data_IF_191627251978
#
_entry.id   IF_191627251978
#
_cell.length_a   1.000
_cell.length_b   1.000
_cell.length_c   1.000
_cell.angle_alpha   90.00
_cell.angle_beta   90.00
_cell.angle_gamma   90.00
#
_symmetry.space_group_name_H-M   'P 1'
#
loop_
_entity.id
_entity.type
_entity.pdbx_description
1 polymer ?
#
# COMPACT_ATOMS: atom_id res chain seq x y z
N UNK A 1 11.42 -6.58 14.16
CA UNK A 1 10.41 -4.92 14.23
C UNK A 1 9.53 -4.40 13.96
N UNK A 2 9.90 -3.93 12.65
CA UNK A 2 9.55 -3.08 11.14
C UNK A 2 8.00 -3.67 11.00
N UNK A 3 7.48 -4.97 10.93
CA UNK A 3 6.59 -5.97 10.45
C UNK A 3 6.21 -6.96 11.55
N UNK A 4 6.36 -6.36 12.67
CA UNK A 4 5.79 -7.25 13.90
C UNK A 4 4.25 -7.07 13.40
N UNK A 5 3.29 -7.85 14.11
CA UNK A 5 1.79 -7.88 14.29
C UNK A 5 1.89 -7.29 15.66
N UNK A 6 2.08 -7.48 16.93
CA UNK A 6 1.77 -7.02 17.97
C UNK A 6 3.38 -7.13 18.68
N UNK A 7 3.24 -6.29 20.10
CA UNK A 7 4.17 -5.92 20.86
C UNK A 7 5.31 -6.82 21.19
N UNK A 8 4.78 -8.21 21.54
CA UNK A 8 5.70 -8.98 21.92
C UNK A 8 6.56 -9.91 20.61
N UNK A 9 5.93 -9.84 19.67
CA UNK A 9 6.75 -10.24 18.35
C UNK A 9 8.06 -8.66 17.37
N UNK A 10 7.51 -8.15 18.33
CA UNK A 10 8.44 -7.05 18.32
C UNK A 10 9.68 -7.27 18.95
N UNK A 11 9.13 -6.88 20.20
CA UNK A 11 10.45 -6.97 21.83
C UNK A 11 10.96 -8.59 20.96
N UNK A 12 10.62 -9.41 20.63
CA UNK A 12 11.27 -10.65 20.98
C UNK A 12 12.81 -10.48 19.26
N UNK A 13 11.91 -9.41 18.37
CA UNK A 13 12.35 -9.21 17.33
C UNK A 13 14.26 -8.03 17.64
N UNK A 14 13.82 -7.12 18.60
CA UNK A 14 14.70 -6.56 19.03
C UNK A 14 15.88 -7.27 19.76
N UNK A 15 15.43 -8.35 20.94
CA UNK A 15 16.57 -8.84 21.28
C UNK A 15 16.74 -9.77 20.19
N UNK A 16 16.18 -10.35 19.45
CA UNK A 16 17.13 -11.19 18.03
C UNK A 16 18.23 -10.59 17.53
N UNK A 17 17.64 -8.64 16.96
CA UNK A 17 18.82 -7.74 16.31
C UNK A 17 19.51 -8.00 17.36
N UNK A 18 19.66 -7.77 18.66
CA UNK A 18 20.83 -7.51 19.09
C UNK A 18 21.57 -8.70 19.56
N UNK A 19 21.36 -9.41 19.22
CA UNK A 19 21.71 -11.21 19.70
C UNK A 19 22.36 -11.56 18.56
N UNK A 20 21.78 -11.23 17.46
CA UNK A 20 22.91 -11.94 15.70
C UNK A 20 23.37 -10.23 15.65
N UNK A 21 23.60 -9.01 15.70
CA UNK A 21 24.75 -8.26 15.45
C UNK A 21 25.38 -7.86 16.95
N UNK A 22 26.04 -8.56 17.55
CA UNK A 22 26.87 -8.17 18.99
C UNK A 22 27.64 -6.80 18.60
N UNK A 23 28.13 -7.30 17.16
CA UNK A 23 29.57 -6.29 17.04
C UNK A 23 29.17 -5.27 16.51
N UNK A 24 28.02 -4.33 15.96
CA UNK A 24 27.21 -3.34 15.38
C UNK A 24 27.35 -2.78 16.73
N UNK A 25 27.72 -1.96 17.90
CA UNK A 25 27.34 -1.40 19.14
C UNK A 25 27.00 -0.02 18.65
N UNK A 26 27.59 0.79 17.74
CA UNK A 26 27.28 2.20 17.50
C UNK A 26 26.11 2.04 16.84
N UNK A 27 25.65 1.18 15.97
CA UNK A 27 24.08 1.08 15.55
C UNK A 27 23.45 0.58 16.36
N UNK A 28 23.50 -0.10 17.38
CA UNK A 28 22.59 -0.50 18.17
C UNK A 28 21.94 0.45 19.13
N UNK A 29 22.97 1.30 19.60
CA UNK A 29 23.24 2.51 20.64
C UNK A 29 22.52 3.87 20.05
N UNK A 30 22.74 4.01 18.73
CA UNK A 30 21.87 4.28 18.23
C UNK A 30 20.39 4.46 17.94
N UNK A 31 19.86 3.25 17.65
CA UNK A 31 18.68 2.88 17.41
C UNK A 31 18.01 2.70 18.32
N UNK A 32 18.58 2.57 19.85
CA UNK A 32 18.15 2.27 21.16
C UNK A 32 17.95 3.51 21.83
N UNK A 33 18.70 4.69 21.18
CA UNK A 33 18.31 6.51 21.99
C UNK A 33 17.52 6.92 20.63
N UNK A 34 17.55 7.02 19.88
CA UNK A 34 17.17 7.70 19.06
C UNK A 34 15.30 6.99 18.15
N UNK A 35 15.76 5.63 17.98
CA UNK A 35 14.69 4.94 17.17
C UNK A 35 12.88 4.24 18.00
N UNK A 36 14.10 3.77 19.45
CA UNK A 36 13.04 3.14 20.03
C UNK A 36 12.35 4.04 21.06
N UNK A 37 12.36 5.26 21.62
CA UNK A 37 11.42 6.21 22.47
C UNK A 37 10.37 6.25 20.94
N UNK A 38 10.69 6.81 19.89
CA UNK A 38 9.93 6.98 18.80
C UNK A 38 8.76 5.75 18.47
N UNK A 39 9.01 4.07 18.85
CA UNK A 39 8.36 3.17 18.25
C UNK A 39 7.24 3.11 17.75
N UNK A 40 6.24 3.91 18.44
CA UNK A 40 5.19 4.22 18.23
C UNK A 40 4.88 4.85 16.78
N UNK A 41 6.00 5.36 15.61
CA UNK A 41 5.30 5.86 14.72
C UNK A 41 6.13 5.46 13.66
N UNK A 42 6.77 4.08 13.96
CA UNK A 42 7.03 3.64 12.87
C UNK A 42 6.75 1.49 13.00
N UNK A 43 6.79 1.55 14.39
CA UNK A 43 6.70 -0.19 14.32
C UNK A 43 5.36 -0.89 14.06
N UNK A 44 5.64 -1.29 13.15
CA UNK A 44 4.31 -2.62 12.92
C UNK A 44 3.02 -2.34 14.02
N UNK A 45 3.28 -2.93 15.39
CA UNK A 45 2.06 -3.21 15.65
C UNK A 45 1.49 -1.98 16.49
N UNK A 46 1.99 -0.65 16.37
CA UNK A 46 1.37 0.75 16.74
C UNK A 46 0.89 1.26 15.40
N UNK A 47 2.04 1.34 14.32
CA UNK A 47 1.17 1.94 13.13
C UNK A 47 0.10 1.32 12.50
N UNK A 48 -0.18 0.20 13.01
CA UNK A 48 -1.09 -0.27 11.42
C UNK A 48 -2.22 0.03 12.98
N UNK A 49 -2.27 0.89 13.88
CA UNK A 49 -3.52 0.99 14.55
C UNK A 49 -4.04 2.47 13.28
N UNK A 50 -3.61 2.93 12.49
CA UNK A 50 -3.78 4.37 11.86
C UNK A 50 -4.20 3.48 10.65
N UNK A 51 -4.78 4.60 9.46
CA UNK A 51 -4.97 3.91 8.48
C UNK A 51 -4.21 4.61 7.43
N UNK A 52 -2.94 3.29 6.92
CA UNK A 52 -2.03 3.82 6.41
C UNK A 52 -2.11 3.50 5.25
N UNK A 53 -3.54 2.55 4.85
CA UNK A 53 -3.99 2.30 3.55
C UNK A 53 -2.60 1.19 3.17
N UNK A 54 -1.89 0.46 4.09
CA UNK A 54 -1.21 -0.73 3.58
C UNK A 54 0.31 0.00 2.32
N UNK A 55 0.36 1.29 3.02
CA UNK A 55 1.98 2.01 2.72
C UNK A 55 2.97 1.64 3.98
N UNK A 56 3.78 0.45 3.03
CA UNK A 56 4.85 -0.57 3.95
C UNK A 56 6.30 -0.55 3.52
N UNK A 57 6.52 0.14 2.32
CA UNK A 57 7.44 0.51 1.92
C UNK A 57 7.87 2.37 1.93
N UNK A 58 9.51 2.32 1.96
CA UNK A 58 10.02 3.40 1.72
C UNK A 58 9.81 4.08 0.29
N UNK A 59 9.10 3.01 -0.45
CA UNK A 59 9.12 3.21 -2.30
C UNK A 59 8.48 3.94 -2.96
N UNK A 60 7.56 4.44 -2.18
CA UNK A 60 6.75 5.72 -2.53
C UNK A 60 7.64 6.87 -2.51
N UNK A 61 8.29 7.22 -0.76
CA UNK A 61 9.25 8.77 -0.96
C UNK A 61 10.75 8.46 -1.47
N UNK A 62 11.53 6.89 -1.79
CA UNK A 62 12.43 6.57 -2.68
C UNK A 62 11.87 7.04 -3.98
N UNK A 63 10.63 6.55 -4.75
CA UNK A 63 10.12 7.14 -6.13
C UNK A 63 9.91 8.50 -6.23
N UNK A 64 9.38 9.19 -5.60
CA UNK A 64 9.22 10.80 -5.22
C UNK A 64 10.93 11.50 -5.36
N UNK A 65 11.62 10.75 -4.60
CA UNK A 65 13.14 11.42 -3.99
C UNK A 65 13.78 11.22 -5.99
N UNK A 66 13.58 10.13 -6.34
CA UNK A 66 14.38 9.54 -7.56
C UNK A 66 13.63 10.55 -8.65
N UNK A 67 12.92 10.68 -8.76
CA UNK A 67 11.81 11.71 -9.39
C UNK A 67 12.18 13.00 -9.34
N UNK A 68 12.31 13.56 -8.40
CA UNK A 68 12.53 15.22 -8.18
C UNK A 68 13.96 14.86 -8.88
N UNK A 69 14.84 13.63 -8.79
CA UNK A 69 16.24 14.00 -8.86
C UNK A 69 16.57 13.90 -10.60
N UNK A 70 15.27 13.49 -11.02
CA UNK A 70 15.40 13.51 -12.15
C UNK A 70 14.92 14.29 -13.31
N UNK A 71 14.82 15.30 -12.60
CA UNK A 71 14.14 16.95 -12.91
C UNK A 71 15.37 17.71 -12.31
N UNK A 72 16.08 17.30 -11.28
CA UNK A 72 17.77 17.93 -10.95
C UNK A 72 18.78 17.54 -12.20
N UNK A 73 18.86 18.74 -12.80
CA UNK A 73 20.03 17.86 -13.92
C UNK A 73 21.24 18.29 -12.90
N UNK A 74 21.28 18.75 -11.46
CA UNK A 74 23.00 19.08 -10.97
C UNK A 74 22.31 19.19 -9.82
N UNK A 75 23.65 18.32 -8.62
CA UNK A 75 23.36 18.28 -7.48
C UNK A 75 23.73 19.57 -6.87
N UNK A 76 24.01 20.83 -7.56
CA UNK A 76 23.98 22.07 -6.96
C UNK A 76 23.58 23.08 -7.16
N UNK A 77 22.12 22.24 -6.86
CA UNK A 77 20.92 23.40 -7.55
C UNK A 77 20.89 24.29 -6.26
N UNK A 78 19.75 25.37 -6.32
CA UNK A 78 19.76 26.63 -5.20
C UNK A 78 18.17 26.23 -4.94
N UNK A 79 18.31 26.71 -3.32
CA UNK A 79 16.63 26.42 -3.17
C UNK A 79 15.12 26.54 -3.73
N UNK A 80 15.95 28.04 -4.73
CA UNK A 80 14.74 28.67 -5.43
C UNK A 80 14.61 27.69 -6.94
N UNK A 81 15.56 27.07 -7.17
CA UNK A 81 15.42 25.82 -8.33
C UNK A 81 14.85 25.03 -8.27
N UNK A 82 14.97 24.34 -7.24
CA UNK A 82 14.65 23.39 -6.40
C UNK A 82 13.00 23.43 -6.17
N UNK A 83 12.58 24.40 -5.62
CA UNK A 83 11.17 25.05 -5.45
C UNK A 83 10.59 24.92 -6.92
N UNK A 84 10.85 26.00 -8.27
CA UNK A 84 10.45 25.49 -9.42
C UNK A 84 10.58 24.30 -9.98
N UNK A 85 11.33 23.16 -9.72
CA UNK A 85 11.45 22.21 -10.04
C UNK A 85 10.01 20.91 -9.65
N UNK A 86 10.10 21.62 -8.01
CA UNK A 86 9.07 20.66 -7.41
C UNK A 86 7.25 21.18 -8.13
N UNK A 87 7.26 22.40 -8.00
CA UNK A 87 6.63 23.23 -9.27
C UNK A 87 6.47 21.97 -10.23
N UNK A 88 6.96 22.37 -11.43
CA UNK A 88 6.73 21.60 -12.94
C UNK A 88 6.45 20.25 -12.43
N UNK A 89 7.33 18.86 -11.73
CA UNK A 89 7.29 17.92 -11.18
C UNK A 89 5.39 17.94 -10.81
N UNK A 90 4.88 18.89 -9.71
CA UNK A 90 4.00 18.44 -9.80
C UNK A 90 2.52 18.66 -10.74
N UNK A 91 2.94 19.94 -11.18
CA UNK A 91 1.87 20.02 -12.69
C UNK A 91 2.12 18.92 -13.33
N UNK A 92 3.23 18.69 -14.31
CA UNK A 92 3.31 17.16 -14.71
C UNK A 92 2.51 16.02 -14.36
N UNK A 93 2.34 15.56 -13.08
CA UNK A 93 1.88 14.47 -12.05
C UNK A 93 0.61 15.03 -12.55
N UNK A 94 0.15 16.50 -12.00
CA UNK A 94 -1.69 16.21 -12.35
C UNK A 94 -2.21 16.07 -13.58
N UNK A 95 -1.33 16.95 -14.92
CA UNK A 95 -1.48 16.35 -16.03
C UNK A 95 -2.05 14.75 -16.57
N UNK A 96 -0.83 14.31 -16.08
CA UNK A 96 -0.79 12.72 -16.01
C UNK A 96 -1.76 12.07 -15.69
N UNK A 97 -2.23 12.32 -14.45
CA UNK A 97 -3.09 12.10 -13.57
C UNK A 97 -4.59 12.10 -14.15
N UNK A 98 -4.71 13.07 -14.63
CA UNK A 98 -5.89 13.65 -15.18
C UNK A 98 -5.94 13.14 -16.81
N UNK A 99 -5.06 12.83 -17.01
CA UNK A 99 -5.36 12.30 -18.89
C UNK A 99 -5.62 10.70 -18.01
N UNK A 100 -4.93 9.79 -17.43
CA UNK A 100 -5.00 8.48 -17.11
C UNK A 100 -6.25 8.39 -16.54
N UNK A 101 -7.16 9.08 -15.78
CA UNK A 101 -8.80 9.34 -15.73
C UNK A 101 -9.31 9.24 -16.63
N UNK A 102 -8.75 10.33 -17.50
CA UNK A 102 -9.81 10.80 -18.78
C UNK A 102 -9.89 9.07 -19.92
N UNK A 103 -8.29 8.47 -20.16
CA UNK A 103 -8.38 7.27 -20.72
C UNK A 103 -9.09 6.43 -20.25
N UNK A 104 -9.23 6.14 -18.46
CA UNK A 104 -9.97 4.91 -17.95
C UNK A 104 -11.20 5.22 -18.31
N UNK A 105 -12.16 6.63 -18.34
CA UNK A 105 -13.46 6.57 -18.03
C UNK A 105 -13.58 6.24 -19.88
N UNK A 106 -13.13 6.34 -20.67
CA UNK A 106 -13.32 6.94 -22.03
C UNK A 106 -13.18 5.11 -22.51
N UNK A 107 -12.35 4.37 -21.57
CA UNK A 107 -11.58 2.72 -22.14
C UNK A 107 -13.21 1.91 -21.55
N UNK A 108 -14.40 2.21 -21.89
CA UNK A 108 -14.84 1.17 -21.39
C UNK A 108 -15.04 0.07 -21.38
N UNK A 109 -14.39 -0.57 -20.20
CA UNK A 109 -14.26 -1.91 -19.43
C UNK A 109 -15.21 -3.34 -20.35
N UNK A 110 -15.38 -3.84 -21.64
CA UNK A 110 -16.11 -4.63 -21.55
C UNK A 110 -16.25 -6.46 -20.61
N UNK A 111 -15.02 -6.61 -20.23
CA UNK A 111 -15.04 -7.29 -19.13
C UNK A 111 -15.88 -7.12 -18.05
N UNK A 112 -16.35 -6.19 -17.75
CA UNK A 112 -17.32 -5.89 -16.24
C UNK A 112 -18.58 -5.08 -16.79
N UNK A 113 -18.85 -5.85 -18.41
CA UNK A 113 -20.08 -5.19 -19.08
C UNK A 113 -21.15 -6.78 -19.06
N UNK A 114 -22.69 -6.41 -18.76
CA UNK A 114 -23.09 -7.89 -19.07
C UNK A 114 -23.54 -8.28 -17.87
N UNK A 115 -24.86 -8.86 -17.67
CA UNK A 115 -25.81 -9.34 -16.87
C UNK A 115 -24.94 -9.68 -15.41
N UNK A 116 -23.88 -10.73 -15.77
CA UNK A 116 -23.01 -11.15 -14.72
C UNK A 116 -21.99 -10.31 -14.27
N UNK A 117 -22.31 -8.91 -14.28
CA UNK A 117 -21.98 -7.86 -13.46
C UNK A 117 -22.84 -6.46 -13.01
N UNK A 118 -24.33 -6.98 -13.39
CA UNK A 118 -24.93 -6.02 -13.34
C UNK A 118 -25.36 -5.54 -11.64
N UNK A 119 -24.29 -6.29 -11.14
CA UNK A 119 -24.69 -5.85 -9.29
C UNK A 119 -23.32 -5.14 -9.29
N UNK A 120 -22.73 -4.35 -10.24
CA UNK A 120 -21.14 -3.51 -10.08
C UNK A 120 -22.49 -1.94 -10.75
N UNK A 121 -23.90 -1.90 -11.16
CA UNK A 121 -23.90 -0.76 -11.71
C UNK A 121 -23.56 0.35 -12.39
N UNK A 122 -23.78 1.64 -11.41
CA UNK A 122 -22.99 2.49 -12.49
C UNK A 122 -21.49 2.95 -11.00
N UNK A 123 -20.97 1.49 -10.57
CA UNK A 123 -19.59 1.84 -9.88
C UNK A 123 -18.34 1.77 -10.93
N UNK A 124 -18.74 0.56 -11.55
CA UNK A 124 -17.71 0.09 -12.92
C UNK A 124 -17.26 1.91 -14.02
N UNK A 125 -18.02 2.67 -13.74
CA UNK A 125 -17.62 4.19 -14.30
C UNK A 125 -17.07 5.68 -13.70
N UNK A 126 -17.92 5.11 -12.25
CA UNK A 126 -17.40 5.45 -11.05
C UNK A 126 -15.85 5.80 -10.00
N UNK A 127 -15.49 4.59 -10.42
CA UNK A 127 -14.38 4.14 -9.69
C UNK A 127 -13.08 4.09 -10.30
N UNK A 128 -11.55 3.63 -9.64
CA UNK A 128 -11.04 3.17 -10.78
C UNK A 128 -10.83 2.27 -10.79
N UNK A 129 -10.04 1.14 -12.37
CA UNK A 129 -9.82 0.00 -12.28
C UNK A 129 -9.55 -0.87 -11.54
N UNK A 130 -8.40 -0.53 -10.52
CA UNK A 130 -7.57 -1.17 -9.45
C UNK A 130 -9.17 -1.56 -8.68
N UNK A 131 -9.96 -0.20 -8.05
CA UNK A 131 -10.42 -0.11 -7.26
C UNK A 131 -11.88 -1.57 -7.69
N UNK A 132 -12.47 -1.95 -8.80
CA UNK A 132 -13.42 -2.53 -9.55
C UNK A 132 -12.23 -3.72 -9.24
N UNK A 133 -11.63 -4.20 -9.73
CA UNK A 133 -10.68 -5.52 -9.74
C UNK A 133 -10.85 -6.15 -8.34
N UNK A 134 -10.49 -5.33 -7.27
CA UNK A 134 -10.54 -5.25 -5.89
C UNK A 134 -11.77 -6.20 -5.38
N UNK A 135 -13.03 -5.41 -5.76
CA UNK A 135 -14.07 -5.66 -5.40
C UNK A 135 -14.53 -6.91 -6.06
N UNK A 136 -14.13 -7.24 -7.08
CA UNK A 136 -14.21 -8.38 -8.13
C UNK A 136 -13.80 -9.38 -7.38
N UNK A 137 -12.82 -9.23 -6.96
CA UNK A 137 -11.87 -10.25 -5.88
C UNK A 137 -12.59 -10.91 -4.79
N UNK A 138 -13.07 -10.03 -4.25
CA UNK A 138 -13.69 -10.18 -2.89
C UNK A 138 -15.22 -11.01 -2.73
N UNK A 139 -15.46 -10.93 -4.07
CA UNK A 139 -16.50 -11.10 -4.73
C UNK A 139 -16.44 -12.66 -4.93
N UNK A 140 -15.21 -12.61 -5.86
CA UNK A 140 -15.03 -14.20 -6.31
C UNK A 140 -14.71 -15.08 -4.65
N UNK A 141 -14.40 -14.66 -3.54
CA UNK A 141 -13.67 -15.01 -2.38
C UNK A 141 -14.95 -15.62 -1.76
N UNK A 142 -16.30 -13.96 -1.37
CA UNK A 142 -17.33 -14.89 -0.71
C UNK A 142 -18.47 -15.63 -1.80
N UNK A 143 -18.39 -15.55 -2.96
CA UNK A 143 -19.03 -17.28 -3.73
C UNK A 143 -18.43 -18.36 -3.25
N UNK A 144 -17.01 -18.04 -3.10
CA UNK A 144 -16.23 -19.81 -3.12
C UNK A 144 -16.52 -20.00 -1.55
N UNK A 145 -17.55 -19.01 -0.79
CA UNK A 145 -17.54 -19.27 0.96
C UNK A 145 -19.16 -19.67 0.70
N UNK A 146 -19.71 -19.76 -0.12
CA UNK A 146 -21.55 -20.27 -0.01
C UNK A 146 -21.21 -21.63 -0.19
N UNK A 147 -21.96 -22.60 0.84
CA UNK A 147 -22.38 -23.55 0.33
C UNK A 147 -23.20 -23.90 -0.79
N UNK A 148 -22.50 -24.31 -1.82
CA UNK A 148 -22.83 -25.05 -3.44
C UNK A 148 -22.26 -23.67 -4.38
N UNK A 149 -21.52 -22.70 -4.06
CA UNK A 149 -21.23 -21.67 -5.05
C UNK A 149 -20.07 -21.90 -5.28
N UNK A 150 -19.52 -23.18 -5.56
CA UNK A 150 -18.44 -23.77 -6.49
C UNK A 150 -18.63 -25.23 -6.73
N UNK A 151 -18.42 -25.42 -7.67
CA UNK A 151 -18.55 -27.10 -8.47
C UNK A 151 -16.82 -27.74 -7.71
N UNK A 152 -16.38 -26.57 -7.60
CA UNK A 152 -15.16 -27.60 -6.53
C UNK A 152 -14.96 -27.71 -5.24
N UNK A 153 -16.23 -26.64 -4.42
CA UNK A 153 -15.72 -26.94 -3.15
C UNK A 153 -17.41 -26.59 -2.50
N UNK A 154 -18.11 -28.05 -2.42
CA UNK A 154 -19.43 -28.37 -2.43
C UNK A 154 -19.95 -27.56 -0.88
N UNK A 155 -19.07 -27.66 -0.10
CA UNK A 155 -19.84 -27.16 1.47
C UNK A 155 -18.99 -25.89 1.73
N UNK A 156 -18.22 -25.45 0.83
CA UNK A 156 -18.01 -23.78 0.57
C UNK A 156 -16.59 -23.86 1.69
N UNK A 157 -16.08 -22.72 1.75
CA UNK A 157 -15.20 -22.32 2.14
C UNK A 157 -15.35 -21.47 3.11
N UNK A 158 -14.87 -21.54 4.59
CA UNK A 158 -15.33 -20.79 5.40
C UNK A 158 -14.30 -19.50 5.18
N UNK A 159 -15.09 -18.54 5.28
CA UNK A 159 -14.46 -17.09 5.41
C UNK A 159 -13.96 -16.92 6.65
N UNK A 160 -12.43 -16.34 6.50
CA UNK A 160 -11.96 -15.88 7.40
C UNK A 160 -12.39 -14.70 8.49
N UNK A 161 -12.29 -14.36 9.49
CA UNK A 161 -12.56 -13.29 10.09
C UNK A 161 -12.35 -11.54 9.47
N UNK A 162 -12.98 -10.78 9.71
CA UNK A 162 -12.87 -9.79 8.97
C UNK A 162 -11.76 -8.87 9.87
N UNK A 163 -10.20 -9.10 9.01
CA UNK A 163 -9.68 -8.49 9.96
C UNK A 163 -9.20 -6.85 9.77
N UNK A 164 -10.10 -6.15 8.69
CA UNK A 164 -10.28 -5.04 8.29
C UNK A 164 -9.20 -4.78 7.28
N UNK A 165 -8.40 -5.49 6.85
CA UNK A 165 -7.34 -5.58 5.78
C UNK A 165 -7.74 -6.42 4.46
N UNK A 166 -7.69 -5.81 3.46
CA UNK A 166 -7.90 -6.01 2.06
C UNK A 166 -6.79 -7.45 1.41
N UNK A 167 -5.67 -7.43 2.09
CA UNK A 167 -4.50 -8.29 2.15
C UNK A 167 -4.97 -9.37 2.70
N UNK A 168 -5.73 -10.03 3.50
CA UNK A 168 -5.52 -10.85 4.67
C UNK A 168 -7.02 -11.49 4.42
N UNK A 169 -7.93 -11.08 3.12
CA UNK A 169 -9.42 -11.84 3.09
C UNK A 169 -9.13 -13.09 1.82
#
# INVERSE_FOLDING_TARGET
>A
MVYCQDEDEFDEAWDRFQTEFPEQEAIRSYLETHYLPCKEQWGGPWVTRYQNFGQRTTSPTESAHRELKSYLVNGKSSLYKLHEVIQEMLNTKEITYKQRIATQKARLRTEFKGPSFGWLGSTNMEVSYKAVDKVNHQKKIAIASQPGGSARYPTGRPLRPCTGRFSRQ
#
